data_IF_534732949424
#
_entry.id   IF_534732949424
#
_cell.length_a   1.000
_cell.length_b   1.000
_cell.length_c   1.000
_cell.angle_alpha   90.00
_cell.angle_beta   90.00
_cell.angle_gamma   90.00
#
_symmetry.space_group_name_H-M   'P 1'
#
loop_
_entity.id
_entity.type
_entity.pdbx_description
1 polymer ?
#
# COMPACT_ATOMS: atom_id res chain seq x y z
N UNK A 1 -25.31 -15.42 6.14
CA UNK A 1 -26.46 -15.28 4.75
C UNK A 1 -25.64 -13.76 4.56
N UNK A 2 -24.92 -13.62 3.25
CA UNK A 2 -25.08 -12.34 3.00
C UNK A 2 -26.04 -11.77 2.25
N UNK A 3 -26.67 -10.59 2.31
CA UNK A 3 -27.57 -9.94 1.54
C UNK A 3 -27.69 -9.10 0.40
N UNK A 4 -26.92 -9.71 0.22
CA UNK A 4 -25.78 -9.76 -1.36
C UNK A 4 -27.03 -10.27 -2.43
N UNK A 5 -28.30 -10.39 -3.21
CA UNK A 5 -28.52 -10.79 -4.04
C UNK A 5 -27.78 -11.41 -5.23
N UNK A 6 -26.61 -12.21 -4.52
CA UNK A 6 -25.62 -12.34 -6.11
C UNK A 6 -25.47 -13.98 -5.83
N UNK A 7 -25.58 -14.65 -6.90
CA UNK A 7 -24.99 -16.10 -7.12
C UNK A 7 -23.26 -16.11 -6.80
N UNK A 8 -23.36 -17.03 -5.46
CA UNK A 8 -22.00 -17.32 -5.20
C UNK A 8 -21.79 -18.32 -5.94
N UNK A 9 -20.42 -18.42 -6.96
CA UNK A 9 -19.64 -19.77 -7.71
C UNK A 9 -18.44 -19.43 -7.11
N UNK A 10 -18.34 -20.35 -6.28
CA UNK A 10 -17.11 -21.28 -6.21
C UNK A 10 -16.08 -21.68 -7.60
N UNK A 11 -15.19 -20.69 -7.88
CA UNK A 11 -14.23 -21.35 -8.91
C UNK A 11 -13.41 -22.02 -7.75
N UNK A 12 -12.94 -23.23 -7.77
CA UNK A 12 -11.95 -24.43 -7.08
C UNK A 12 -10.89 -24.56 -7.67
N UNK A 13 -10.00 -24.08 -7.89
CA UNK A 13 -8.41 -25.06 -8.60
C UNK A 13 -7.48 -25.02 -7.68
N UNK A 14 -6.93 -26.58 -7.82
CA UNK A 14 -5.91 -26.53 -6.27
C UNK A 14 -4.71 -25.73 -6.59
N UNK A 15 -4.03 -25.26 -7.79
CA UNK A 15 -3.18 -24.48 -8.37
C UNK A 15 -3.24 -23.44 -8.86
N UNK A 16 -4.08 -22.44 -8.66
CA UNK A 16 -4.08 -21.76 -9.40
C UNK A 16 -3.21 -20.23 -8.61
N UNK A 17 -2.12 -19.21 -9.49
CA UNK A 17 -2.07 -17.90 -8.91
C UNK A 17 -2.93 -16.65 -8.66
N UNK A 18 -2.18 -16.10 -8.08
CA UNK A 18 -3.61 -15.15 -7.79
C UNK A 18 -4.07 -14.92 -9.14
N UNK A 19 -2.97 -14.27 -10.05
CA UNK A 19 -3.63 -13.78 -11.76
C UNK A 19 -3.55 -14.39 -12.07
N UNK A 20 -3.48 -15.60 -12.06
CA UNK A 20 -4.68 -16.62 -13.28
C UNK A 20 -5.80 -16.43 -12.87
N UNK A 21 -6.35 -16.63 -11.58
CA UNK A 21 -7.55 -16.44 -10.64
C UNK A 21 -8.18 -15.06 -11.25
N UNK A 22 -7.95 -14.16 -11.15
CA UNK A 22 -8.29 -12.63 -11.92
C UNK A 22 -8.43 -13.07 -13.84
N UNK A 23 -7.39 -13.83 -14.02
CA UNK A 23 -8.01 -13.73 -15.67
C UNK A 23 -8.84 -14.42 -16.11
N UNK A 24 -9.39 -15.44 -15.00
CA UNK A 24 -10.58 -16.12 -14.81
C UNK A 24 -11.86 -16.10 -14.70
N UNK A 25 -11.19 -14.98 -13.95
CA UNK A 25 -12.71 -14.08 -13.40
C UNK A 25 -13.00 -13.01 -14.76
N UNK A 26 -11.77 -12.42 -15.56
CA UNK A 26 -12.70 -11.89 -16.64
C UNK A 26 -12.85 -12.51 -17.66
N UNK A 27 -12.60 -13.89 -17.52
CA UNK A 27 -12.72 -14.37 -19.18
C UNK A 27 -14.69 -15.19 -18.91
N UNK A 28 -14.94 -15.28 -17.38
CA UNK A 28 -16.47 -15.29 -17.48
C UNK A 28 -16.88 -14.64 -17.62
N UNK A 29 -16.61 -13.42 -17.36
CA UNK A 29 -17.25 -11.85 -16.92
C UNK A 29 -17.80 -11.87 -18.70
N UNK A 30 -16.58 -11.70 -19.06
CA UNK A 30 -16.56 -12.02 -20.80
C UNK A 30 -17.44 -13.03 -21.79
N UNK A 31 -17.47 -14.20 -21.33
CA UNK A 31 -18.58 -15.27 -22.00
C UNK A 31 -19.90 -14.73 -21.47
N UNK A 32 -20.35 -14.06 -20.37
CA UNK A 32 -21.41 -13.52 -19.97
C UNK A 32 -21.73 -12.48 -20.43
N UNK A 33 -20.92 -11.77 -21.52
CA UNK A 33 -21.24 -10.24 -22.15
C UNK A 33 -21.48 -9.32 -20.85
N UNK A 34 -20.80 -9.72 -19.78
CA UNK A 34 -20.43 -8.69 -18.62
C UNK A 34 -19.66 -7.50 -19.26
N UNK A 35 -19.71 -6.14 -19.14
CA UNK A 35 -19.08 -5.06 -19.80
C UNK A 35 -18.24 -4.16 -18.26
N UNK A 36 -18.34 -4.52 -17.21
CA UNK A 36 -17.72 -3.80 -16.24
C UNK A 36 -17.57 -4.81 -15.02
N UNK A 37 -17.00 -5.11 -14.06
CA UNK A 37 -16.71 -5.83 -13.02
C UNK A 37 -15.71 -5.17 -11.77
N UNK A 38 -16.26 -5.52 -10.30
CA UNK A 38 -15.06 -5.24 -9.80
C UNK A 38 -14.46 -5.95 -8.68
N UNK A 39 -13.24 -5.71 -9.10
CA UNK A 39 -12.28 -7.09 -8.69
C UNK A 39 -11.91 -6.38 -6.85
N UNK A 40 -11.94 -7.19 -6.00
CA UNK A 40 -11.89 -6.58 -4.60
C UNK A 40 -10.85 -7.88 -3.46
N UNK A 41 -10.12 -7.30 -2.80
CA UNK A 41 -9.35 -8.20 -1.81
C UNK A 41 -10.47 -8.33 -0.61
N UNK A 42 -10.50 -10.20 -0.26
CA UNK A 42 -11.64 -10.57 1.07
C UNK A 42 -11.22 -10.49 1.99
N UNK A 43 -10.25 -9.40 2.09
CA UNK A 43 -9.75 -8.98 4.00
C UNK A 43 -10.03 -7.68 4.12
N UNK A 44 -10.33 -7.05 2.75
CA UNK A 44 -10.40 -5.22 3.17
C UNK A 44 -11.87 -5.24 3.57
N UNK A 45 -11.87 -3.95 4.08
CA UNK A 45 -13.47 -2.93 4.59
C UNK A 45 -13.57 -2.40 3.18
N UNK A 46 -14.78 -2.43 2.71
CA UNK A 46 -15.40 -1.69 1.45
C UNK A 46 -16.42 -0.67 1.81
N UNK A 47 -16.10 0.73 2.56
CA UNK A 47 -17.41 1.12 2.33
C UNK A 47 -18.55 1.43 1.31
N UNK A 48 -19.80 1.13 1.36
CA UNK A 48 -21.24 0.85 0.67
C UNK A 48 -21.44 1.90 -0.40
N UNK A 49 -20.78 2.88 -0.06
CA UNK A 49 -20.90 4.43 -0.92
C UNK A 49 -19.53 4.00 -2.05
N UNK A 50 -18.96 3.75 -1.79
CA UNK A 50 -18.09 3.60 -2.73
C UNK A 50 -17.77 2.99 -4.25
N UNK A 51 -18.40 1.80 -3.90
CA UNK A 51 -19.18 0.75 -5.25
C UNK A 51 -19.60 1.61 -6.18
N UNK A 52 -20.54 2.76 -5.66
CA UNK A 52 -21.23 3.42 -6.38
C UNK A 52 -20.87 4.57 -6.68
N UNK A 53 -20.11 5.36 -6.30
CA UNK A 53 -18.78 5.93 -6.27
C UNK A 53 -17.96 5.56 -7.27
N UNK A 54 -17.45 4.78 -7.36
CA UNK A 54 -16.70 4.11 -8.30
C UNK A 54 -17.54 3.76 -9.79
N UNK A 55 -18.73 3.62 -9.81
CA UNK A 55 -19.68 3.36 -10.74
C UNK A 55 -20.05 4.45 -11.58
N UNK A 56 -20.10 5.90 -11.05
CA UNK A 56 -20.76 6.80 -11.92
C UNK A 56 -19.49 7.52 -12.57
N UNK A 57 -18.34 6.87 -12.58
CA UNK A 57 -17.14 7.26 -13.51
C UNK A 57 -16.81 6.55 -14.31
N UNK A 58 -16.75 6.86 -15.89
CA UNK A 58 -16.54 6.92 -17.41
C UNK A 58 -14.69 6.88 -17.36
N UNK A 59 -14.28 5.46 -16.49
CA UNK A 59 -12.81 5.17 -16.73
C UNK A 59 -12.76 3.63 -16.96
N UNK A 60 -11.92 3.48 -18.09
CA UNK A 60 -11.74 2.15 -18.38
C UNK A 60 -11.42 1.08 -16.98
N UNK A 61 -10.40 2.06 -16.12
CA UNK A 61 -10.06 1.23 -14.84
C UNK A 61 -10.19 2.56 -13.63
N UNK A 62 -10.91 2.65 -12.32
CA UNK A 62 -11.09 2.67 -11.37
C UNK A 62 -10.85 2.52 -10.21
N UNK A 63 -10.11 3.19 -9.42
CA UNK A 63 -9.32 3.23 -8.12
C UNK A 63 -10.25 3.37 -6.86
N UNK A 64 -10.42 2.53 -5.61
CA UNK A 64 -10.87 3.56 -4.59
C UNK A 64 -10.08 4.18 -3.64
N UNK A 65 -9.80 4.94 -2.84
CA UNK A 65 -8.65 5.83 -1.59
C UNK A 65 -8.38 4.77 -1.15
N UNK A 66 -7.09 4.38 -0.94
CA UNK A 66 -6.15 3.35 0.51
C UNK A 66 -6.31 4.02 1.61
N UNK A 67 -7.12 3.29 3.06
CA UNK A 67 -6.43 4.09 3.82
C UNK A 67 -5.91 2.28 4.82
N UNK A 68 -5.00 2.65 5.66
CA UNK A 68 -4.71 1.72 6.71
C UNK A 68 -6.16 1.25 7.87
N UNK A 69 -6.57 0.66 8.70
CA UNK A 69 -6.98 0.51 9.92
C UNK A 69 -6.60 1.40 10.35
N UNK A 70 -7.72 2.27 11.38
CA UNK A 70 -6.74 2.84 12.91
C UNK A 70 -6.11 1.39 13.78
N UNK A 71 -5.23 1.92 14.52
CA UNK A 71 -4.27 1.04 15.39
C UNK A 71 -5.49 0.69 16.05
N UNK A 72 -6.10 1.32 17.15
CA UNK A 72 -7.07 1.17 18.35
C UNK A 72 -7.98 0.00 17.20
N UNK A 73 -8.12 -0.11 16.32
CA UNK A 73 -9.90 -0.94 15.73
C UNK A 73 -8.37 -2.54 15.57
N UNK A 74 -7.31 -2.44 14.91
CA UNK A 74 -6.66 -3.10 14.80
C UNK A 74 -6.39 -4.50 16.38
N UNK A 75 -6.14 -3.42 16.88
CA UNK A 75 -5.90 -4.02 18.19
C UNK A 75 -7.00 -4.89 19.41
N UNK A 76 -8.55 -3.66 19.12
CA UNK A 76 -9.60 -4.60 19.85
C UNK A 76 -9.76 -5.82 18.65
N UNK A 77 -10.02 -5.63 17.66
CA UNK A 77 -9.94 -7.16 16.64
C UNK A 77 -9.13 -8.23 16.91
N UNK A 78 -7.80 -7.85 16.95
CA UNK A 78 -6.81 -8.82 17.02
C UNK A 78 -5.84 -8.88 17.84
N UNK A 79 -6.37 -8.30 18.73
CA UNK A 79 -5.45 -8.28 19.91
C UNK A 79 -3.97 -7.00 20.06
N UNK A 80 -3.49 -6.48 21.22
CA UNK A 80 -2.50 -5.83 21.44
C UNK A 80 -1.23 -6.16 20.39
N UNK A 81 -1.22 -4.91 19.75
CA UNK A 81 0.35 -4.96 18.84
C UNK A 81 1.66 -4.56 20.17
N UNK A 82 2.77 -5.27 19.41
CA UNK A 82 4.23 -4.80 20.11
C UNK A 82 4.34 -3.03 19.70
N UNK A 83 5.45 -2.76 20.39
CA UNK A 83 5.27 -1.45 20.53
C UNK A 83 6.11 -1.34 18.66
N UNK A 84 7.43 -2.66 18.20
CA UNK A 84 7.99 -2.20 17.14
C UNK A 84 6.66 -2.49 16.01
N UNK A 85 5.16 -3.13 16.23
CA UNK A 85 4.39 -3.51 14.92
C UNK A 85 3.81 -2.11 15.04
N UNK A 86 3.42 -1.41 15.71
CA UNK A 86 2.97 0.03 15.84
C UNK A 86 3.66 0.54 15.02
N UNK A 87 4.74 0.91 15.57
CA UNK A 87 5.19 2.01 14.98
C UNK A 87 6.15 0.87 13.53
N UNK A 88 6.16 0.12 12.67
CA UNK A 88 5.62 -0.20 11.43
C UNK A 88 4.69 0.15 11.02
N UNK A 89 3.73 0.32 11.40
CA UNK A 89 2.33 0.10 11.03
C UNK A 89 2.37 2.06 10.50
N UNK A 90 2.72 2.94 11.22
CA UNK A 90 2.84 3.78 11.04
C UNK A 90 3.62 4.43 10.13
N UNK A 91 5.10 3.83 10.11
CA UNK A 91 6.17 3.90 9.32
C UNK A 91 5.95 3.81 7.83
N UNK A 92 5.32 2.76 7.76
CA UNK A 92 4.97 2.22 6.26
C UNK A 92 4.22 3.40 5.34
N UNK A 93 3.09 4.06 5.75
CA UNK A 93 2.22 4.59 5.46
C UNK A 93 2.65 6.16 5.69
N UNK A 94 4.17 6.34 6.49
CA UNK A 94 4.75 7.58 6.68
C UNK A 94 4.55 8.45 5.63
N UNK A 95 4.99 8.63 4.26
CA UNK A 95 4.69 9.30 3.40
C UNK A 95 3.47 9.60 2.71
N UNK A 96 2.43 8.74 3.37
CA UNK A 96 1.28 8.79 2.86
C UNK A 96 0.21 9.65 4.10
N UNK A 97 0.66 10.40 4.71
CA UNK A 97 0.41 11.32 5.74
C UNK A 97 0.09 12.41 5.01
N UNK A 98 -1.15 13.27 5.20
CA UNK A 98 -1.17 14.84 4.87
C UNK A 98 -0.45 15.48 4.73
N UNK A 99 0.08 15.62 5.90
CA UNK A 99 0.97 16.73 6.38
C UNK A 99 2.60 16.30 5.17
N UNK A 100 2.77 15.10 4.97
CA UNK A 100 4.15 14.82 4.45
C UNK A 100 3.67 15.00 3.04
N UNK A 101 2.46 14.11 2.43
CA UNK A 101 1.62 14.54 1.31
C UNK A 101 1.47 16.06 0.35
N UNK A 102 1.31 16.65 1.75
CA UNK A 102 1.02 18.63 1.34
C UNK A 102 2.77 19.24 1.28
N UNK A 103 3.52 18.69 1.89
CA UNK A 103 4.70 19.25 1.81
C UNK A 103 5.25 18.77 0.40
N UNK A 104 5.41 17.85 0.18
CA UNK A 104 6.33 16.55 -0.89
C UNK A 104 5.39 17.45 -2.36
N UNK A 105 4.06 17.71 -2.11
CA UNK A 105 3.84 18.95 -3.30
C UNK A 105 4.25 20.46 -3.61
N UNK A 106 4.57 20.24 -2.36
CA UNK A 106 5.06 21.75 -2.70
C UNK A 106 6.54 22.32 -3.48
N UNK A 107 7.21 20.82 -2.91
CA UNK A 107 8.67 20.47 -3.48
C UNK A 107 8.68 19.73 -5.28
N UNK A 108 7.15 19.52 -5.70
CA UNK A 108 7.16 19.08 -7.20
C UNK A 108 6.86 17.60 -7.16
N UNK A 109 7.27 17.03 -5.65
CA UNK A 109 7.31 15.59 -5.43
C UNK A 109 5.89 15.04 -5.42
N UNK A 110 4.82 14.75 -6.27
CA UNK A 110 3.33 15.02 -6.11
C UNK A 110 3.59 13.18 -6.50
N UNK A 111 3.11 11.88 -5.77
CA UNK A 111 2.76 11.10 -6.41
C UNK A 111 1.75 10.77 -7.10
N UNK A 112 1.79 10.03 -8.26
CA UNK A 112 0.51 9.69 -9.18
C UNK A 112 -0.28 9.02 -8.40
N UNK A 113 -1.50 9.82 -8.74
CA UNK A 113 -2.32 8.46 -8.05
C UNK A 113 -2.35 7.06 -9.10
N UNK A 114 -2.46 5.93 -7.77
CA UNK A 114 -2.03 4.63 -7.92
C UNK A 114 -3.60 3.82 -7.54
N UNK A 115 -4.15 3.28 -8.39
CA UNK A 115 -5.23 2.40 -8.26
C UNK A 115 -4.75 0.64 -7.71
N UNK A 116 -4.74 0.48 -6.49
CA UNK A 116 -4.59 -0.40 -5.32
C UNK A 116 -5.44 -1.60 -6.06
N UNK A 117 -5.09 -2.90 -6.77
CA UNK A 117 -5.49 -4.05 -6.61
C UNK A 117 -6.74 -4.62 -5.95
N UNK A 118 -6.64 -4.09 -4.58
CA UNK A 118 -7.12 -4.19 -3.32
C UNK A 118 -9.00 -3.66 -3.50
N UNK A 119 -9.52 -2.80 -3.88
CA UNK A 119 -10.39 -2.56 -5.09
C UNK A 119 -10.41 -1.78 -6.10
N UNK A 120 -10.42 -2.45 -7.22
CA UNK A 120 -11.06 -1.45 -8.39
C UNK A 120 -12.13 -1.99 -9.36
N UNK A 121 -12.56 -1.18 -10.07
CA UNK A 121 -13.43 -1.18 -10.97
C UNK A 121 -12.92 -1.05 -12.73
N UNK A 122 -13.34 -2.31 -13.05
CA UNK A 122 -12.50 -2.79 -14.54
C UNK A 122 -13.25 -3.11 -15.58
N UNK A 123 -13.22 -2.17 -16.60
CA UNK A 123 -13.67 -3.28 -18.04
C UNK A 123 -12.64 -4.17 -18.29
N UNK A 124 -14.29 -5.05 -18.82
CA UNK A 124 -13.78 -6.55 -18.98
C UNK A 124 -12.65 -6.59 -20.52
N UNK A 125 -12.91 -6.14 -21.27
CA UNK A 125 -12.40 -6.00 -22.88
C UNK A 125 -10.97 -5.63 -22.45
N UNK A 126 -10.70 -4.81 -21.72
CA UNK A 126 -9.25 -3.90 -21.46
C UNK A 126 -8.62 -4.72 -20.06
N UNK A 127 -9.35 -5.41 -18.93
CA UNK A 127 -8.88 -6.19 -18.37
C UNK A 127 -8.02 -7.27 -18.98
N UNK A 128 -8.82 -7.64 -20.07
CA UNK A 128 -8.37 -9.00 -20.57
C UNK A 128 -6.65 -8.91 -20.74
N UNK A 129 -5.42 -9.87 -20.06
CA UNK A 129 -3.96 -9.77 -20.23
C UNK A 129 -3.47 -8.79 -19.31
N UNK A 130 -4.38 -7.91 -18.93
CA UNK A 130 -3.36 -6.67 -17.75
C UNK A 130 -2.84 -7.53 -16.56
N UNK A 131 -3.34 -8.51 -15.96
CA UNK A 131 -2.76 -9.66 -15.33
C UNK A 131 -1.71 -10.91 -16.26
N UNK A 132 -1.81 -10.76 -17.84
CA UNK A 132 -1.03 -11.79 -18.54
C UNK A 132 0.06 -12.15 -18.29
N UNK A 133 0.49 -13.52 -17.79
CA UNK A 133 1.39 -13.67 -17.56
C UNK A 133 2.46 -13.88 -16.40
N UNK A 134 1.85 -13.27 -15.32
CA UNK A 134 2.70 -12.93 -14.34
C UNK A 134 2.27 -13.67 -13.20
N UNK A 135 3.11 -14.83 -12.60
CA UNK A 135 2.58 -15.50 -11.34
C UNK A 135 2.18 -15.05 -10.25
N UNK A 136 2.01 -13.61 -10.40
CA UNK A 136 2.14 -12.47 -8.96
C UNK A 136 1.49 -11.11 -10.24
N UNK A 137 0.33 -10.73 -9.74
CA UNK A 137 -0.23 -9.57 -10.13
C UNK A 137 0.10 -8.40 -9.36
N UNK A 138 1.13 -7.71 -9.96
CA UNK A 138 1.28 -6.49 -9.03
C UNK A 138 0.26 -4.80 -9.27
N UNK A 139 0.17 -4.46 -8.65
CA UNK A 139 -0.72 -2.75 -8.98
C UNK A 139 0.32 -1.86 -9.50
N UNK A 140 1.42 -2.60 -9.53
CA UNK A 140 2.67 -1.39 -10.21
C UNK A 140 3.08 -1.51 -11.62
N UNK A 141 2.37 -2.93 -12.25
CA UNK A 141 2.81 -3.52 -13.38
C UNK A 141 1.49 -2.62 -13.95
N UNK A 142 0.47 -2.64 -13.43
CA UNK A 142 -0.62 -2.39 -14.11
C UNK A 142 -0.61 -0.87 -14.42
N UNK A 143 -0.34 -0.26 -13.29
CA UNK A 143 -0.69 1.65 -13.19
C UNK A 143 0.53 2.03 -14.71
N UNK A 144 1.64 1.43 -14.42
CA UNK A 144 2.12 1.57 -15.49
C UNK A 144 2.21 1.14 -16.90
N UNK A 145 1.07 -0.04 -17.12
CA UNK A 145 0.62 -0.88 -18.67
C UNK A 145 0.11 0.26 -19.06
N UNK A 146 -1.06 0.71 -18.30
CA UNK A 146 -2.39 1.63 -18.54
C UNK A 146 -2.08 2.87 -18.95
N UNK A 147 -2.55 3.15 -19.43
CA UNK A 147 -2.41 5.30 -20.11
C UNK A 147 -2.79 5.56 -18.67
N UNK A 148 -2.44 6.78 -18.58
CA UNK A 148 -2.74 7.54 -17.42
C UNK A 148 -4.25 8.02 -17.82
N UNK A 149 -4.43 8.30 -19.07
CA UNK A 149 -6.44 8.74 -19.16
C UNK A 149 -7.17 7.27 -18.93
N UNK A 150 -6.57 6.47 -18.61
CA UNK A 150 -7.64 5.38 -18.80
C UNK A 150 -7.68 5.03 -17.61
N UNK A 151 -7.02 5.35 -16.20
CA UNK A 151 -6.91 5.12 -14.75
C UNK A 151 -7.01 6.47 -14.45
N UNK A 152 -8.23 6.09 -13.46
CA UNK A 152 -8.78 7.40 -12.64
C UNK A 152 -9.03 6.48 -10.79
N UNK A 153 -9.11 7.55 -9.93
CA UNK A 153 -9.44 7.19 -8.49
C UNK A 153 -10.41 8.14 -8.47
N UNK A 154 -11.53 7.19 -8.08
CA UNK A 154 -12.99 7.97 -7.72
C UNK A 154 -12.57 8.96 -6.05
N UNK A 155 -12.61 10.19 -6.40
CA UNK A 155 -12.32 11.31 -5.18
C UNK A 155 -13.37 10.67 -4.05
N UNK A 156 -14.93 10.18 -3.82
CA UNK A 156 -15.45 9.49 -2.77
C UNK A 156 -15.39 7.97 -2.52
N UNK A 157 -14.50 7.72 -3.20
CA UNK A 157 -14.45 5.96 -2.98
C UNK A 157 -13.03 6.24 -2.05
N UNK A 158 -13.43 4.92 -0.87
CA UNK A 158 -12.47 4.64 0.07
C UNK A 158 -12.71 3.17 0.11
N UNK A 159 -11.25 2.58 0.69
CA UNK A 159 -11.60 1.37 1.33
C UNK A 159 -10.23 1.12 2.06
N UNK A 160 -10.39 0.59 3.73
CA UNK A 160 -9.78 -0.01 4.30
C UNK A 160 -8.89 -0.98 4.24
N UNK A 161 -7.63 -1.16 4.40
CA UNK A 161 -6.70 -2.84 4.20
C UNK A 161 -5.90 -2.39 5.84
N UNK A 162 -5.37 -4.03 6.28
CA UNK A 162 -4.36 -3.97 6.72
C UNK A 162 -3.43 -3.23 6.89
N UNK A 163 -2.41 -1.99 7.50
CA UNK A 163 -1.48 -1.77 7.09
C UNK A 163 -0.01 -3.44 7.26
N UNK A 164 0.98 -2.99 6.95
CA UNK A 164 2.16 -4.15 7.51
C UNK A 164 2.36 -3.80 8.69
N UNK A 165 2.70 -4.46 9.46
CA UNK A 165 3.42 -4.65 10.91
C UNK A 165 4.91 -5.23 10.84
N UNK A 166 5.08 -5.93 10.07
CA UNK A 166 6.04 -6.82 9.73
C UNK A 166 7.25 -6.90 8.65
N UNK A 167 8.29 -6.52 8.88
CA UNK A 167 9.63 -5.99 7.75
C UNK A 167 9.89 -7.62 7.02
N UNK A 168 9.76 -8.69 6.95
CA UNK A 168 9.77 -9.95 6.29
C UNK A 168 8.43 -9.71 5.27
N UNK A 169 7.35 -9.36 5.51
CA UNK A 169 5.96 -9.48 4.90
C UNK A 169 6.19 -8.10 4.24
N UNK A 170 7.16 -7.01 4.84
CA UNK A 170 7.25 -5.83 3.17
C UNK A 170 8.48 -6.46 2.70
N UNK A 171 9.55 -7.03 2.52
CA UNK A 171 10.22 -7.46 1.42
C UNK A 171 9.48 -8.65 0.99
N UNK A 172 8.90 -9.48 1.50
CA UNK A 172 8.33 -10.30 0.69
C UNK A 172 7.36 -9.65 -0.69
N UNK A 173 6.54 -8.60 0.11
CA UNK A 173 5.73 -8.18 -0.83
C UNK A 173 6.65 -7.30 -1.70
N UNK A 174 7.27 -6.98 -1.68
CA UNK A 174 8.50 -6.24 -2.28
C UNK A 174 9.42 -6.66 -3.49
N UNK A 175 9.40 -7.75 -3.11
CA UNK A 175 10.42 -9.02 -4.09
C UNK A 175 9.43 -9.31 -4.88
N UNK A 176 8.22 -9.60 -4.90
CA UNK A 176 7.12 -9.86 -5.81
C UNK A 176 7.23 -8.96 -7.29
N UNK A 177 6.95 -7.73 -6.93
CA UNK A 177 7.63 -6.36 -7.62
C UNK A 177 8.58 -6.47 -8.65
N UNK A 178 9.30 -6.66 -7.95
CA UNK A 178 11.10 -6.57 -8.58
C UNK A 178 10.95 -8.14 -9.56
N UNK A 179 11.02 -9.44 -9.13
CA UNK A 179 10.91 -10.45 -9.82
C UNK A 179 9.78 -10.16 -11.43
N UNK A 180 8.44 -9.31 -10.96
CA UNK A 180 7.68 -8.77 -12.12
C UNK A 180 8.28 -8.15 -13.13
N UNK A 181 9.04 -6.91 -12.80
CA UNK A 181 9.76 -6.39 -13.24
C UNK A 181 10.97 -7.07 -14.33
N UNK A 182 11.68 -7.96 -13.81
CA UNK A 182 12.47 -9.01 -14.33
C UNK A 182 12.68 -9.79 -14.99
N UNK A 183 11.43 -9.83 -14.89
CA UNK A 183 10.76 -11.24 -16.50
C UNK A 183 9.85 -10.31 -17.00
N UNK A 184 10.20 -9.43 -17.26
CA UNK A 184 10.08 -7.81 -18.39
C UNK A 184 10.99 -7.42 -18.82
N UNK A 185 12.73 -7.81 -18.43
CA UNK A 185 13.97 -7.14 -18.63
C UNK A 185 13.33 -5.88 -18.31
N UNK A 186 12.33 -5.75 -17.71
CA UNK A 186 12.67 -3.60 -17.07
C UNK A 186 12.97 -3.18 -15.53
N UNK A 187 14.18 -4.08 -14.89
CA UNK A 187 14.28 -4.25 -13.38
C UNK A 187 15.02 -2.84 -13.64
N UNK A 188 16.01 -2.34 -13.80
CA UNK A 188 16.64 -0.99 -14.17
C UNK A 188 15.34 0.07 -13.93
N UNK A 189 14.70 0.07 -15.37
CA UNK A 189 13.67 1.01 -15.45
C UNK A 189 13.01 1.01 -14.47
N UNK A 190 12.63 -0.54 -13.13
CA UNK A 190 11.65 -0.20 -12.23
C UNK A 190 12.20 0.13 -10.86
N UNK A 191 13.30 0.56 -11.04
CA UNK A 191 14.37 0.96 -9.82
C UNK A 191 14.66 2.28 -10.30
N UNK A 192 14.12 2.63 -11.40
CA UNK A 192 14.43 4.28 -11.77
C UNK A 192 13.42 5.06 -11.72
N UNK A 193 11.86 4.51 -12.15
CA UNK A 193 10.67 5.03 -12.50
C UNK A 193 9.88 5.16 -10.87
N UNK A 194 9.86 3.90 -10.23
CA UNK A 194 9.06 3.23 -9.26
C UNK A 194 9.67 3.80 -7.55
N UNK A 195 10.53 3.63 -7.24
CA UNK A 195 11.77 3.84 -6.62
C UNK A 195 12.21 5.00 -6.14
N UNK A 196 12.49 6.09 -7.16
CA UNK A 196 13.89 6.90 -6.67
C UNK A 196 13.34 8.12 -5.65
N UNK A 197 14.28 7.59 -4.86
CA UNK A 197 13.98 9.01 -3.43
C UNK A 197 14.63 10.21 -4.29
N UNK A 198 14.21 11.24 -3.56
CA UNK A 198 14.65 12.90 -3.83
C UNK A 198 16.27 12.79 -3.77
N UNK A 199 17.25 13.74 -3.68
CA UNK A 199 18.30 13.29 -3.14
C UNK A 199 18.09 13.85 -1.42
N UNK A 200 19.34 13.47 -0.90
CA UNK A 200 19.30 13.55 0.84
C UNK A 200 19.03 14.85 0.94
N UNK A 201 19.92 15.88 0.27
CA UNK A 201 19.93 17.11 0.76
C UNK A 201 18.53 17.76 0.45
N UNK A 202 17.42 17.04 -0.30
CA UNK A 202 16.15 17.80 -0.31
C UNK A 202 15.22 16.69 0.40
N UNK A 203 15.33 15.61 0.64
CA UNK A 203 14.78 14.65 2.19
C UNK A 203 14.94 15.49 3.07
N UNK A 204 16.02 15.79 3.58
CA UNK A 204 16.27 16.64 4.50
C UNK A 204 15.65 18.23 4.90
N UNK A 205 15.49 18.89 4.11
CA UNK A 205 14.67 19.70 3.67
C UNK A 205 13.36 19.80 3.49
N UNK A 206 12.56 18.91 3.38
CA UNK A 206 11.49 18.27 3.64
C UNK A 206 10.88 17.83 4.90
N UNK A 207 11.54 16.79 5.49
CA UNK A 207 11.81 16.76 6.59
C UNK A 207 11.75 18.19 7.79
N UNK A 208 12.66 18.74 7.35
CA UNK A 208 12.67 20.24 8.26
C UNK A 208 11.81 20.71 8.13
N UNK A 209 10.97 21.00 6.86
CA UNK A 209 9.94 21.56 6.47
C UNK A 209 8.89 21.36 7.19
N UNK A 210 8.62 19.75 7.33
CA UNK A 210 7.18 19.14 8.19
C UNK A 210 7.63 19.40 9.35
N UNK A 211 8.76 19.59 10.11
CA UNK A 211 8.93 20.37 11.40
C UNK A 211 8.46 21.29 12.24
N UNK A 212 8.24 22.15 11.45
CA UNK A 212 8.35 23.78 11.46
C UNK A 212 7.01 24.25 10.90
N UNK A 213 6.29 23.41 10.07
CA UNK A 213 4.91 23.49 9.65
C UNK A 213 4.04 23.00 10.34
N UNK A 214 3.98 21.84 11.04
CA UNK A 214 2.84 21.27 11.92
C UNK A 214 2.79 20.78 13.15
N UNK A 215 2.08 20.76 14.13
CA UNK A 215 1.90 20.63 15.28
C UNK A 215 2.15 18.85 14.98
N UNK A 216 2.94 18.22 15.92
CA UNK A 216 3.68 17.04 16.34
C UNK A 216 4.76 16.57 14.76
N UNK A 217 4.94 18.38 14.44
CA UNK A 217 5.95 17.90 12.74
C UNK A 217 7.25 16.70 13.03
N UNK A 218 8.13 16.93 14.45
CA UNK A 218 9.16 15.62 14.50
C UNK A 218 8.39 14.57 14.32
N UNK A 219 7.51 14.06 15.45
CA UNK A 219 7.12 12.62 13.90
C UNK A 219 6.74 12.42 13.28
N UNK A 220 6.22 13.14 12.61
CA UNK A 220 6.11 13.23 11.01
C UNK A 220 7.17 13.01 9.91
N UNK A 221 8.15 14.19 10.43
CA UNK A 221 9.71 13.92 9.79
C UNK A 221 10.22 12.72 9.86
N UNK A 222 9.98 12.19 11.23
CA UNK A 222 10.62 10.68 11.92
C UNK A 222 10.23 9.52 10.63
N UNK A 223 9.08 9.68 11.08
CA UNK A 223 8.17 8.79 9.99
C UNK A 223 8.17 8.72 8.86
N UNK A 224 8.75 9.94 8.27
CA UNK A 224 8.58 10.28 6.80
C UNK A 224 10.30 9.65 6.46
N UNK A 225 11.37 10.12 7.40
CA UNK A 225 12.70 10.08 6.74
C UNK A 225 13.10 8.67 6.93
N UNK A 226 12.37 8.00 8.30
CA UNK A 226 12.53 6.43 8.23
C UNK A 226 11.66 5.83 7.06
N UNK A 227 10.86 6.03 6.84
CA UNK A 227 9.77 5.41 5.17
C UNK A 227 10.79 5.54 4.70
N UNK A 228 11.34 6.53 4.08
CA UNK A 228 12.01 6.45 2.75
C UNK A 228 13.64 6.19 3.06
N UNK A 229 14.37 5.82 4.13
CA UNK A 229 15.52 4.76 4.33
C UNK A 229 15.22 3.52 4.36
N UNK A 230 14.06 2.66 4.80
CA UNK A 230 13.10 1.47 4.82
C UNK A 230 13.24 1.44 3.24
N UNK A 231 12.66 1.97 2.77
CA UNK A 231 12.35 2.07 1.05
C UNK A 231 13.41 1.61 0.21
N UNK A 232 14.88 3.08 0.76
CA UNK A 232 15.67 2.55 0.18
C UNK A 232 16.73 1.38 0.23
N UNK A 233 16.73 0.89 1.63
CA UNK A 233 17.19 -0.31 1.67
C UNK A 233 16.73 -1.48 1.33
N UNK A 234 15.38 -1.60 1.42
CA UNK A 234 14.66 -2.80 1.37
C UNK A 234 14.41 -2.64 -0.28
N UNK A 235 14.45 -1.55 -1.08
CA UNK A 235 14.80 -1.83 -2.38
C UNK A 235 16.18 -2.60 -3.55
N UNK A 236 17.08 -1.78 -2.55
CA UNK A 236 18.62 -2.93 -2.51
C UNK A 236 18.54 -4.07 -2.40
N UNK A 237 18.12 -4.10 -1.10
CA UNK A 237 17.95 -6.30 -0.74
C UNK A 237 16.97 -6.46 -2.09
N UNK A 238 15.80 -6.44 -2.27
CA UNK A 238 14.91 -6.66 -3.17
C UNK A 238 15.90 -7.05 -4.68
N UNK A 239 16.67 -5.99 -5.12
CA UNK A 239 17.54 -6.20 -6.29
C UNK A 239 18.42 -6.98 -6.11
N UNK A 240 19.21 -6.52 -5.20
CA UNK A 240 20.32 -7.92 -5.02
C UNK A 240 19.73 -9.37 -5.33
N UNK A 241 18.82 -9.91 -4.34
CA UNK A 241 17.93 -10.99 -4.33
C UNK A 241 17.53 -11.24 -5.69
N UNK A 242 16.75 -10.48 -6.91
CA UNK A 242 16.19 -10.80 -8.02
C UNK A 242 17.73 -11.29 -8.56
N UNK A 243 18.86 -10.71 -8.54
CA UNK A 243 20.35 -10.67 -9.23
C UNK A 243 21.08 -11.94 -8.98
N UNK A 244 20.14 -12.75 -7.82
CA UNK A 244 21.30 -13.93 -6.71
C UNK A 244 22.72 -13.28 -6.78
N UNK A 245 22.86 -12.35 -5.72
CA UNK A 245 23.81 -11.33 -5.15
C UNK A 245 23.53 -10.73 -3.68
N UNK A 246 22.60 -11.36 -3.21
CA UNK A 246 22.43 -11.39 -1.80
C UNK A 246 22.52 -11.91 -0.57
N UNK A 247 23.11 -11.78 0.41
CA UNK A 247 23.44 -12.35 1.69
C UNK A 247 23.66 -11.48 3.26
N UNK A 248 23.24 -12.24 3.71
CA UNK A 248 22.69 -11.72 5.22
C UNK A 248 23.86 -10.51 5.88
N UNK A 249 24.79 -11.02 5.55
CA UNK A 249 26.30 -10.45 5.65
C UNK A 249 26.44 -8.83 4.55
N UNK A 250 25.24 -8.46 3.91
CA UNK A 250 25.12 -7.34 3.99
C UNK A 250 24.24 -6.31 4.85
N UNK A 251 23.67 -6.71 5.78
CA UNK A 251 22.80 -6.14 6.68
C UNK A 251 24.12 -5.38 7.66
N UNK A 252 23.62 -3.87 7.89
CA UNK A 252 24.09 -3.28 8.97
C UNK A 252 24.37 -4.06 10.04
N UNK A 253 25.95 -3.46 10.22
CA UNK A 253 26.44 -4.26 11.76
C UNK A 253 25.99 -3.07 12.93
N UNK A 254 25.72 -1.89 12.45
CA UNK A 254 25.52 -0.62 13.45
C UNK A 254 24.68 -0.90 14.46
N UNK A 255 25.46 -0.57 15.95
CA UNK A 255 24.20 -0.23 16.97
C UNK A 255 22.84 0.86 16.61
N UNK A 256 21.80 0.05 16.27
CA UNK A 256 20.66 1.21 16.59
C UNK A 256 20.67 2.83 16.80
N UNK A 257 20.18 3.57 16.30
CA UNK A 257 20.25 4.69 16.92
C UNK A 257 18.26 4.68 17.32
N UNK A 258 18.41 5.38 18.46
CA UNK A 258 16.67 5.21 19.07
C UNK A 258 16.22 6.37 17.80
N UNK A 259 14.63 6.13 17.11
CA UNK A 259 14.01 6.77 16.22
C UNK A 259 13.97 8.19 16.59
N UNK A 260 14.02 8.28 18.31
CA UNK A 260 13.72 10.02 18.97
C UNK A 260 14.77 10.77 18.50
N UNK A 261 15.68 9.89 17.86
CA UNK A 261 17.10 11.09 17.70
C UNK A 261 17.14 11.41 15.81
N UNK A 262 15.82 10.82 14.93
CA UNK A 262 15.91 11.22 13.53
C UNK A 262 15.58 12.99 13.03
N UNK A 263 16.72 13.49 13.06
CA UNK A 263 17.14 14.88 12.71
C UNK A 263 16.89 14.47 10.93
N UNK A 264 17.74 13.95 10.32
CA UNK A 264 18.51 13.49 8.92
C UNK A 264 18.47 12.65 8.21
N UNK A 265 17.71 12.57 6.94
CA UNK A 265 18.32 10.99 6.63
C UNK A 265 19.14 10.02 6.74
N UNK A 266 20.57 10.45 7.09
CA UNK A 266 21.59 9.30 7.64
C UNK A 266 21.40 9.26 9.18
N UNK A 267 20.61 9.68 10.16
CA UNK A 267 19.96 9.32 11.04
C UNK A 267 19.24 7.86 11.13
N UNK A 268 18.19 8.45 9.90
CA UNK A 268 16.82 7.20 9.83
C UNK A 268 18.27 5.73 8.90
N UNK A 269 18.60 5.61 8.23
CA UNK A 269 19.56 5.07 7.51
C UNK A 269 19.75 4.30 8.82
N UNK A 270 20.94 5.03 9.78
CA UNK A 270 21.08 4.37 11.16
C UNK A 270 20.62 3.56 11.91
N UNK A 271 19.49 4.32 12.01
CA UNK A 271 18.22 3.57 12.77
C UNK A 271 17.54 2.40 12.46
N UNK A 272 17.12 2.47 11.16
CA UNK A 272 16.58 1.53 10.48
C UNK A 272 16.74 0.33 10.23
N UNK A 273 18.34 0.06 10.61
CA UNK A 273 18.79 -1.03 10.89
C UNK A 273 18.19 -1.96 12.04
N UNK A 274 17.86 -1.95 12.77
CA UNK A 274 16.66 -2.00 14.29
C UNK A 274 15.85 -3.28 13.13
N UNK A 275 15.12 -2.60 12.47
CA UNK A 275 13.85 -3.57 11.90
C UNK A 275 14.24 -4.62 10.96
N UNK A 276 15.42 -4.93 10.40
CA UNK A 276 15.64 -6.33 9.95
C UNK A 276 16.30 -7.10 10.71
N UNK A 277 16.49 -6.95 11.90
CA UNK A 277 17.14 -7.85 12.88
C UNK A 277 15.66 -8.98 12.79
N UNK A 278 14.73 -8.57 12.97
CA UNK A 278 14.05 -9.91 13.14
C UNK A 278 13.25 -10.26 11.92
N UNK A 279 14.29 -10.01 10.77
CA UNK A 279 13.53 -10.31 9.31
C UNK A 279 13.72 -11.92 9.19
N UNK A 280 12.66 -12.66 8.89
CA UNK A 280 12.73 -14.13 8.98
C UNK A 280 13.41 -14.49 7.54
N UNK A 281 14.76 -14.56 7.09
CA UNK A 281 15.61 -14.55 5.81
C UNK A 281 15.61 -15.70 5.07
N UNK A 282 14.82 -17.09 6.14
CA UNK A 282 14.71 -18.65 5.55
C UNK A 282 13.17 -18.24 4.80
N UNK A 283 12.28 -17.42 5.32
CA UNK A 283 11.12 -17.46 4.53
C UNK A 283 11.74 -16.42 3.00
N UNK A 284 12.17 -15.86 3.35
CA UNK A 284 12.39 -14.75 1.84
C UNK A 284 13.40 -15.65 1.26
N UNK A 285 13.92 -16.90 1.24
CA UNK A 285 14.71 -16.95 1.04
C UNK A 285 14.34 -18.30 0.11
N UNK A 286 13.70 -19.35 1.32
CA UNK A 286 12.52 -20.54 1.03
C UNK A 286 11.69 -19.58 0.50
N UNK A 287 10.86 -20.02 -0.20
CA UNK A 287 9.37 -19.68 -0.50
C UNK A 287 9.01 -21.12 -0.04
N UNK A 288 9.31 -21.78 1.49
CA UNK A 288 9.01 -22.74 2.24
C UNK A 288 7.99 -23.63 2.08
N UNK A 289 7.75 -24.48 1.93
CA UNK A 289 6.73 -25.73 1.74
C UNK A 289 5.67 -25.73 3.04
N UNK A 290 5.73 -24.86 3.64
CA UNK A 290 4.39 -24.82 4.80
C UNK A 290 4.33 -23.07 5.17
N UNK A 291 3.10 -22.47 5.48
CA UNK A 291 2.74 -21.00 5.84
C UNK A 291 3.18 -20.75 6.86
N UNK A 292 4.54 -20.02 7.12
CA UNK A 292 4.93 -19.66 8.53
C UNK A 292 3.56 -19.15 9.34
N UNK A 293 4.08 -18.88 10.45
CA UNK A 293 2.97 -18.20 11.92
C UNK A 293 3.87 -16.92 11.65
N UNK A 294 3.21 -16.01 10.13
CA UNK A 294 3.84 -14.35 10.47
C UNK A 294 2.92 -14.41 11.60
N UNK A 295 3.55 -13.01 12.29
CA UNK A 295 2.34 -12.09 12.98
C UNK A 295 1.97 -11.52 11.92
N UNK A 296 1.63 -11.27 10.69
CA UNK A 296 0.57 -10.61 10.10
C UNK A 296 -0.28 -11.59 9.41
N UNK A 297 -0.31 -12.87 9.11
CA UNK A 297 -0.88 -13.32 9.12
C UNK A 297 -2.26 -14.16 9.21
N UNK A 298 -2.53 -13.73 10.71
CA UNK A 298 -3.13 -13.70 12.13
C UNK A 298 -4.29 -12.54 11.89
N UNK A 299 -3.58 -11.70 11.35
CA UNK A 299 -4.34 -10.01 11.19
C UNK A 299 -4.54 -9.67 9.94
N UNK A 300 -4.83 -10.66 9.08
CA UNK A 300 -5.67 -10.68 7.94
C UNK A 300 -6.32 -11.70 7.49
N UNK A 301 -7.12 -11.53 8.27
CA UNK A 301 -8.46 -12.21 8.50
C UNK A 301 -10.05 -11.53 7.90
N UNK A 302 -10.31 -11.44 7.24
CA UNK A 302 -12.11 -10.77 6.98
C UNK A 302 -12.45 -10.47 8.14
N UNK A 303 -12.61 -9.11 8.55
CA UNK A 303 -13.27 -9.18 10.17
C UNK A 303 -14.33 -7.87 9.93
N UNK A 304 -15.27 -8.38 10.96
CA UNK A 304 -16.39 -7.19 10.67
C UNK A 304 -16.34 -5.69 11.30
N UNK A 305 -15.71 -4.83 10.60
CA UNK A 305 -15.45 -3.30 10.91
C UNK A 305 -16.54 -2.58 10.76
N UNK A 306 -17.65 -2.78 10.65
CA UNK A 306 -19.34 -2.21 11.16
C UNK A 306 -19.16 -1.91 12.51
N UNK A 307 -18.89 -2.78 13.36
CA UNK A 307 -19.02 -3.14 15.18
C UNK A 307 -18.09 -1.68 15.31
N UNK A 308 -17.13 -1.34 14.61
CA UNK A 308 -16.37 -0.07 15.40
C UNK A 308 -16.89 1.03 14.58
N UNK A 309 -17.58 0.76 13.33
CA UNK A 309 -17.88 2.35 11.88
C UNK A 309 -19.29 2.25 12.43
N UNK A 310 -19.95 1.99 13.74
CA UNK A 310 -21.26 2.35 13.65
C UNK A 310 -22.08 3.52 13.46
N UNK A 311 -21.10 4.53 13.53
CA UNK A 311 -21.62 5.27 12.88
C UNK A 311 -21.04 5.98 11.42
N UNK A 312 -21.24 5.55 10.31
CA UNK A 312 -20.46 5.13 8.87
C UNK A 312 -20.26 7.21 8.84
N UNK A 313 -20.94 7.96 8.80
CA UNK A 313 -20.95 9.54 8.67
C UNK A 313 -19.50 9.86 9.52
N UNK A 314 -19.46 9.54 10.53
CA UNK A 314 -18.26 9.93 11.29
C UNK A 314 -16.94 9.24 11.40
N UNK A 315 -16.85 8.38 10.66
CA UNK A 315 -15.63 6.98 9.68
C UNK A 315 -15.09 8.23 8.62
N UNK A 316 -16.12 8.58 8.03
CA UNK A 316 -16.19 9.13 6.17
C UNK A 316 -15.17 10.33 6.99
N UNK A 317 -16.17 11.24 7.89
CA UNK A 317 -15.87 12.75 8.48
C UNK A 317 -14.18 12.74 9.22
N UNK A 318 -13.95 11.28 9.39
CA UNK A 318 -12.32 11.38 9.87
C UNK A 318 -11.78 10.86 8.72
N UNK A 319 -11.96 9.80 7.77
CA UNK A 319 -11.26 9.87 6.51
C UNK A 319 -11.27 11.07 5.66
N UNK A 320 -12.23 11.81 6.22
CA UNK A 320 -11.93 13.33 4.96
C UNK A 320 -11.38 14.31 5.49
N UNK A 321 -11.41 14.23 6.92
CA UNK A 321 -10.49 15.18 7.80
C UNK A 321 -9.17 15.14 7.52
N UNK A 322 -8.53 14.17 7.53
CA UNK A 322 -7.00 14.04 6.57
C UNK A 322 -6.81 14.37 5.49
N UNK A 323 -8.10 15.04 4.65
CA UNK A 323 -8.33 15.76 2.86
C UNK A 323 -8.18 17.18 3.29
N UNK A 324 -7.30 18.16 4.35
CA UNK A 324 -6.85 19.40 4.66
C UNK A 324 -5.69 19.30 3.82
N UNK A 325 -5.11 19.90 2.17
CA UNK A 325 -5.95 20.89 1.71
C UNK A 325 -6.04 20.41 0.35
N UNK A 326 -7.02 21.13 -0.37
CA UNK A 326 -7.45 21.14 -2.15
C UNK A 326 -5.43 22.47 -2.26
N UNK A 327 -4.66 21.52 -3.29
CA UNK A 327 -4.07 23.13 -3.33
C UNK A 327 -3.87 24.02 -4.18
N UNK A 328 -5.43 24.51 -4.09
CA UNK A 328 -5.92 25.93 -4.54
C UNK A 328 -6.69 26.70 -3.53
N UNK A 329 -6.77 26.39 -2.40
CA UNK A 329 -6.78 26.80 -0.98
C UNK A 329 -8.07 27.25 -1.11
N UNK A 330 -9.42 26.20 -1.46
CA UNK A 330 -10.39 26.61 -0.89
C UNK A 330 -11.00 26.27 0.52
N UNK A 331 -10.50 27.30 1.37
CA UNK A 331 -11.15 27.06 2.95
C UNK A 331 -12.65 26.54 3.40
N UNK A 332 -12.49 25.30 3.21
CA UNK A 332 -13.95 24.45 3.84
C UNK A 332 -14.19 25.26 5.17
N UNK A 333 -14.98 26.77 5.38
CA UNK A 333 -15.57 26.59 6.67
C UNK A 333 -16.25 25.66 7.86
N UNK A 334 -15.90 24.77 8.38
CA UNK A 334 -16.69 24.46 9.36
C UNK A 334 -17.51 25.37 10.23
N UNK A 335 -18.76 25.92 9.83
CA UNK A 335 -19.88 26.64 10.68
C UNK A 335 -20.86 24.72 10.86
N UNK A 336 -20.48 24.34 12.31
CA UNK A 336 -21.37 23.54 12.56
C UNK A 336 -22.77 24.17 12.24
N UNK A 337 -23.47 24.22 12.43
CA UNK A 337 -25.08 24.11 12.74
C UNK A 337 -25.85 23.24 12.51
#
# INVERSE_FOLDING_TARGET
>A
HSNYNAEVELQLSDKLSQARAMDDIIDIASKRNIERIFLTDADIFRFTDSLGNMWDHDATIMGARYRPYPIEIVEAEFGKLAYEEKLLYQIFDGDQLPQVRHTLAKYGIDRRDWVKASLMLVDVERSKGMHAGQNQATDSVMNRMIDKRDIQIAPDAFFMHMGRVDMTDHIKARIRHFKAADSRGELDSFLHKEIRLPDVATMDEIANDIRNNYERGDFYAMLYLTRSAIREKVNEICMQIVQNNWNESNLPTTSPRSLSYITTYEDAKDATSKFFVDVNWDEIKGYANSVPSTTQERLRQPFDVSRHLADYSLAKLAIGSFMIDDPLGRKVNHKAQ
#
